data_IF_214880643434
#
_entry.id   IF_214880643434
#
_cell.length_a   1.000
_cell.length_b   1.000
_cell.length_c   1.000
_cell.angle_alpha   90.00
_cell.angle_beta   90.00
_cell.angle_gamma   90.00
#
_symmetry.space_group_name_H-M   'P 1'
#
loop_
_entity.id
_entity.type
_entity.pdbx_description
1 polymer ?
#
# COMPACT_ATOMS: atom_id res chain seq x y z
N UNK A 1 0.14 8.98 -12.75
CA UNK A 1 -0.96 7.83 -12.34
C UNK A 1 -0.26 6.51 -13.51
N UNK A 2 -0.20 5.17 -12.28
CA UNK A 2 -0.23 4.14 -12.61
C UNK A 2 -0.66 3.04 -12.33
N UNK A 3 -0.28 1.73 -12.93
CA UNK A 3 -0.93 0.71 -12.24
C UNK A 3 0.08 -0.08 -11.40
N UNK A 4 -0.44 -0.62 -10.61
CA UNK A 4 0.00 -1.30 -9.25
C UNK A 4 -0.69 -2.67 -9.19
N UNK A 5 0.27 -4.13 -8.69
CA UNK A 5 -0.47 -5.13 -8.61
C UNK A 5 -0.24 -4.91 -7.02
N UNK A 6 -1.51 -5.51 -6.68
CA UNK A 6 -1.39 -6.11 -5.08
C UNK A 6 -1.21 -7.57 -4.45
N UNK A 7 0.07 -7.98 -4.02
CA UNK A 7 0.15 -9.29 -3.68
C UNK A 7 -0.92 -9.79 -2.70
N UNK A 8 -1.36 -11.05 -3.40
CA UNK A 8 -2.67 -11.70 -2.65
C UNK A 8 -2.09 -12.14 -1.69
N UNK A 9 -2.86 -12.65 -0.07
CA UNK A 9 -2.82 -13.09 0.92
C UNK A 9 -1.95 -12.33 2.05
N UNK A 10 -1.29 -10.61 1.38
CA UNK A 10 -1.11 -10.06 2.36
C UNK A 10 -1.91 -9.14 2.73
N UNK A 11 -1.76 -8.30 4.16
CA UNK A 11 -2.93 -7.70 4.62
C UNK A 11 -3.59 -6.13 4.08
N UNK A 12 -2.67 -5.72 2.68
CA UNK A 12 -2.89 -4.65 1.76
C UNK A 12 -3.87 -5.66 1.13
N UNK A 13 -4.09 -6.35 0.72
CA UNK A 13 -5.02 -7.56 -0.01
C UNK A 13 -6.41 -7.36 0.60
N UNK A 14 -6.08 -8.04 2.19
CA UNK A 14 -7.61 -8.36 2.77
C UNK A 14 -8.36 -7.03 3.24
N UNK A 15 -7.61 -6.08 2.90
CA UNK A 15 -8.28 -4.73 3.17
C UNK A 15 -9.15 -3.78 2.28
N UNK A 16 -7.91 -3.84 0.73
CA UNK A 16 -8.77 -3.30 -0.08
C UNK A 16 -9.23 -3.97 -1.35
N UNK A 17 -9.27 -5.36 -1.14
CA UNK A 17 -10.14 -6.08 -1.78
C UNK A 17 -10.16 -6.30 -3.04
N UNK A 18 -9.19 -5.82 -3.64
CA UNK A 18 -8.57 -5.63 -5.42
C UNK A 18 -7.40 -6.35 -5.08
N UNK A 19 -6.88 -6.69 -6.39
CA UNK A 19 -5.84 -7.74 -6.83
C UNK A 19 -4.62 -6.33 -7.66
N UNK A 20 -5.22 -5.38 -8.10
CA UNK A 20 -4.42 -4.08 -8.64
C UNK A 20 -5.39 -2.81 -8.60
N UNK A 21 -4.74 -1.91 -8.73
CA UNK A 21 -5.32 -0.23 -8.41
C UNK A 21 -4.69 0.59 -9.28
N UNK A 22 -5.07 1.96 -9.89
CA UNK A 22 -4.50 2.92 -10.18
C UNK A 22 -3.82 3.97 -9.48
N UNK A 23 -2.96 4.14 -8.88
CA UNK A 23 -2.62 4.79 -8.16
C UNK A 23 -1.73 6.59 -8.60
N UNK A 24 -1.79 7.36 -8.03
CA UNK A 24 -0.69 8.75 -8.38
C UNK A 24 0.97 8.67 -8.21
N UNK A 25 1.42 9.13 -8.60
CA UNK A 25 3.14 8.89 -8.32
C UNK A 25 3.34 10.15 -8.17
N UNK A 26 4.32 10.61 -7.15
CA UNK A 26 4.63 11.61 -6.98
C UNK A 26 6.21 11.77 -6.18
N UNK A 27 6.89 10.45 -6.72
CA UNK A 27 8.47 10.41 -6.32
C UNK A 27 9.09 10.46 -7.13
N UNK A 28 10.11 10.72 -7.02
CA UNK A 28 11.61 10.54 -7.94
C UNK A 28 12.72 9.56 -6.81
N UNK A 29 12.60 9.02 -6.29
CA UNK A 29 13.10 8.05 -5.62
C UNK A 29 12.23 7.05 -5.33
N UNK A 30 12.47 5.46 -5.22
CA UNK A 30 11.71 4.32 -4.80
C UNK A 30 13.14 3.44 -3.97
N UNK A 31 12.57 2.46 -3.90
CA UNK A 31 12.94 1.32 -2.84
C UNK A 31 13.77 0.18 -3.61
N UNK A 32 15.08 0.47 -3.67
CA UNK A 32 16.05 -0.68 -4.34
C UNK A 32 16.16 -1.74 -3.95
N UNK A 33 15.90 -1.97 -2.91
CA UNK A 33 15.94 -3.42 -1.40
C UNK A 33 15.84 -3.19 -1.08
N UNK A 34 14.51 -3.80 -0.32
CA UNK A 34 13.99 -4.25 0.72
C UNK A 34 14.94 -4.51 2.18
N UNK A 35 14.48 -3.71 3.09
CA UNK A 35 15.17 -3.89 4.29
C UNK A 35 14.97 -5.28 5.03
N UNK A 36 15.67 -5.58 6.06
CA UNK A 36 15.35 -7.17 6.78
C UNK A 36 14.06 -6.89 7.64
N UNK A 37 13.00 -7.90 7.22
CA UNK A 37 12.22 -8.31 7.98
C UNK A 37 11.18 -8.02 7.23
N UNK A 38 10.74 -6.55 6.18
CA UNK A 38 10.20 -5.95 4.85
C UNK A 38 9.86 -7.17 4.14
N UNK A 39 8.21 -6.79 4.13
CA UNK A 39 8.15 -7.61 2.74
C UNK A 39 7.19 -6.81 1.73
N UNK A 40 7.39 -7.12 0.36
CA UNK A 40 6.52 -5.96 0.01
C UNK A 40 4.69 -6.39 0.05
N UNK A 41 3.93 -5.68 -0.56
CA UNK A 41 2.44 -5.67 -0.50
C UNK A 41 2.23 -5.93 -1.89
N UNK A 42 2.71 -4.14 -2.75
CA UNK A 42 2.41 -4.30 -3.96
C UNK A 42 3.77 -3.44 -4.94
N UNK A 43 3.52 -3.75 -6.09
CA UNK A 43 4.82 -3.77 -7.16
C UNK A 43 3.80 -3.03 -8.17
N UNK A 44 4.56 -1.98 -8.99
CA UNK A 44 4.62 -1.46 -10.20
C UNK A 44 4.52 -2.30 -11.35
N UNK A 45 4.25 -1.87 -12.51
CA UNK A 45 4.13 -2.96 -13.89
C UNK A 45 5.23 -3.11 -14.09
N UNK A 46 6.89 -1.82 -13.87
CA UNK A 46 7.88 -1.80 -14.17
C UNK A 46 8.69 -2.56 -12.92
N UNK A 47 7.86 -2.90 -11.84
CA UNK A 47 8.25 -4.04 -10.91
C UNK A 47 9.39 -3.22 -9.60
N UNK A 48 8.79 -2.27 -9.23
CA UNK A 48 8.78 -0.97 -8.09
C UNK A 48 7.76 -1.42 -6.72
N UNK A 49 8.94 -1.82 -6.28
CA UNK A 49 7.88 -1.63 -4.41
C UNK A 49 7.43 -0.76 -4.62
N UNK A 50 6.16 -0.49 -4.15
CA UNK A 50 5.07 0.52 -4.06
C UNK A 50 4.67 -0.16 -2.49
N UNK A 51 4.20 -1.00 -1.47
CA UNK A 51 4.05 -0.80 -0.97
C UNK A 51 4.83 -2.03 -0.25
N UNK A 52 4.64 -1.53 1.50
CA UNK A 52 5.49 -2.78 2.17
C UNK A 52 4.94 -3.12 3.71
N UNK A 53 4.86 -3.97 3.62
CA UNK A 53 4.48 -4.63 5.13
C UNK A 53 5.67 -4.54 6.47
N UNK A 54 5.82 -4.44 7.54
CA UNK A 54 6.80 -5.29 8.62
C UNK A 54 5.75 -6.31 9.45
N UNK A 55 5.62 -8.02 9.05
CA UNK A 55 5.02 -8.97 9.60
C UNK A 55 4.97 -9.34 10.95
N UNK A 56 4.37 -9.27 11.72
CA UNK A 56 4.52 -9.17 13.31
C UNK A 56 4.09 -8.05 14.02
N UNK A 57 4.05 -6.97 13.12
CA UNK A 57 3.56 -5.74 13.71
C UNK A 57 2.20 -5.65 13.99
N UNK A 58 1.65 -4.94 15.21
CA UNK A 58 0.34 -4.48 15.37
C UNK A 58 -0.70 -3.98 14.34
N UNK A 59 0.26 -3.02 13.23
CA UNK A 59 0.05 -2.55 12.45
C UNK A 59 1.16 -2.15 11.73
N UNK A 60 1.24 -2.69 10.48
CA UNK A 60 2.45 -1.77 9.72
C UNK A 60 1.85 -1.20 8.04
N UNK A 61 1.45 -0.07 7.47
CA UNK A 61 1.35 0.11 5.97
C UNK A 61 2.22 1.22 5.90
N UNK A 62 3.36 0.97 4.69
CA UNK A 62 3.73 2.00 4.03
C UNK A 62 3.41 1.68 2.51
N UNK A 63 3.07 2.71 1.66
CA UNK A 63 2.30 3.37 0.20
C UNK A 63 3.30 3.95 -0.04
N UNK A 64 3.74 3.92 -1.42
CA UNK A 64 4.19 5.11 -1.95
C UNK A 64 4.17 5.96 -2.96
N UNK A 65 2.69 5.99 -3.02
CA UNK A 65 1.94 6.80 -3.95
C UNK A 65 1.32 7.65 -2.72
N UNK A 66 0.36 8.31 -2.92
CA UNK A 66 -0.43 9.31 -2.07
C UNK A 66 -1.84 9.16 -2.00
N UNK A 67 -2.34 8.67 -1.19
CA UNK A 67 -4.02 8.28 -1.02
C UNK A 67 -4.50 9.33 -0.13
N UNK A 68 -3.62 10.43 0.25
CA UNK A 68 -4.31 11.49 0.81
C UNK A 68 -4.28 12.53 -0.18
N UNK A 69 -4.26 12.33 -1.21
CA UNK A 69 -4.97 13.05 -2.60
C UNK A 69 -6.09 12.40 -2.95
N UNK A 70 -6.29 11.19 -2.67
CA UNK A 70 -7.36 10.82 -3.51
C UNK A 70 -8.09 10.00 -2.50
N UNK A 71 -8.74 10.23 -1.49
CA UNK A 71 -9.31 9.82 -0.51
C UNK A 71 -10.79 10.24 -0.56
N UNK A 72 -11.07 11.56 -0.96
CA UNK A 72 -12.34 11.68 -1.17
C UNK A 72 -12.86 11.48 -2.14
N UNK A 73 -12.38 10.78 -3.16
CA UNK A 73 -12.80 10.30 -4.40
C UNK A 73 -12.87 8.90 -4.83
N UNK A 74 -11.82 8.54 -4.36
CA UNK A 74 -11.57 7.07 -4.41
C UNK A 74 -12.33 6.22 -2.79
N UNK A 75 -12.47 4.95 -3.12
CA UNK A 75 -12.89 4.09 -1.98
C UNK A 75 -11.51 2.99 -1.62
N UNK A 76 -10.57 2.83 -2.35
CA UNK A 76 -9.35 1.91 -1.97
C UNK A 76 -8.63 3.15 -0.83
N UNK A 77 -8.48 4.35 -1.01
CA UNK A 77 -7.92 5.35 -0.26
C UNK A 77 -8.16 5.69 1.21
N UNK A 78 -9.40 5.31 0.92
CA UNK A 78 -10.66 5.84 2.66
C UNK A 78 -10.10 4.31 3.14
N UNK A 79 -10.51 3.44 2.62
CA UNK A 79 -9.97 1.88 3.29
C UNK A 79 -9.34 2.01 3.66
N UNK A 80 -7.96 2.35 3.24
CA UNK A 80 -6.52 2.51 3.68
C UNK A 80 -6.66 3.07 4.88
N UNK A 81 -7.14 4.24 5.22
CA UNK A 81 -7.27 5.47 6.17
C UNK A 81 -8.03 5.03 7.42
N UNK A 82 -9.30 4.11 7.09
CA UNK A 82 -10.13 3.18 8.02
C UNK A 82 -9.21 2.45 8.67
N UNK A 83 -8.78 1.44 7.83
CA UNK A 83 -8.12 0.17 8.53
C UNK A 83 -7.01 1.00 9.17
N UNK A 84 -6.19 1.84 9.25
CA UNK A 84 -5.56 2.84 10.10
C UNK A 84 -5.74 3.26 11.46
N UNK A 85 -6.80 3.80 11.16
CA UNK A 85 -7.64 4.72 12.15
C UNK A 85 -8.44 3.48 13.07
N UNK A 86 -8.69 2.17 12.73
CA UNK A 86 -9.00 1.06 13.43
C UNK A 86 -8.32 0.25 14.16
N UNK A 87 -6.87 -0.04 13.32
CA UNK A 87 -5.78 -0.41 14.27
C UNK A 87 -5.34 0.79 16.04
N UNK A 88 -5.39 2.17 15.73
CA UNK A 88 -5.16 2.80 16.88
C UNK A 88 -6.60 3.02 17.75
N UNK A 89 -7.53 2.25 17.09
CA UNK A 89 -8.31 2.16 18.64
C UNK A 89 -8.74 1.22 19.27
N UNK A 90 -7.34 0.29 19.29
CA UNK A 90 -7.20 -1.10 19.76
C UNK A 90 -6.42 -0.86 21.11
#
# INVERSE_FOLDING_TARGET
MHGVRIETGTPLFAELGVDALAVNSCHHQAIRELGEGLTAMAVSEDGLVEAIDRPGSTYFRAVQWHPEFLYTVDEPSRRLFRSFVTACAR
#
